data_IF_273785767471
#
_entry.id   IF_273785767471
#
_cell.length_a   1.000
_cell.length_b   1.000
_cell.length_c   1.000
_cell.angle_alpha   90.00
_cell.angle_beta   90.00
_cell.angle_gamma   90.00
#
_symmetry.space_group_name_H-M   'P 1'
#
loop_
_entity.id
_entity.type
_entity.pdbx_description
1 polymer ?
#
# COMPACT_ATOMS: atom_id res chain seq x y z
N UNK A 1 21.45 -25.91 11.21
CA UNK A 1 21.81 -24.72 10.23
C UNK A 1 20.06 -24.31 10.53
N UNK A 2 19.61 -23.08 10.51
CA UNK A 2 18.37 -23.25 10.69
C UNK A 2 17.85 -22.43 9.44
N UNK A 3 16.48 -23.09 9.07
CA UNK A 3 16.00 -22.56 7.91
C UNK A 3 15.85 -21.30 7.51
N UNK A 4 15.83 -20.72 9.12
CA UNK A 4 15.17 -19.39 8.65
C UNK A 4 16.63 -18.17 8.92
N UNK A 5 17.51 -18.57 8.97
CA UNK A 5 18.95 -17.78 8.28
C UNK A 5 18.74 -17.75 7.22
N UNK A 6 18.47 -19.33 6.38
CA UNK A 6 18.58 -19.12 5.19
C UNK A 6 17.53 -18.54 4.62
N UNK A 7 16.21 -18.41 5.17
CA UNK A 7 14.47 -17.21 4.39
C UNK A 7 15.40 -16.00 4.34
N UNK A 8 16.22 -15.48 5.56
CA UNK A 8 16.98 -14.11 5.23
C UNK A 8 17.59 -13.72 4.35
N UNK A 9 18.61 -14.80 3.93
CA UNK A 9 19.42 -14.86 3.13
C UNK A 9 18.77 -14.88 1.83
N UNK A 10 17.83 -15.74 1.62
CA UNK A 10 17.51 -15.68 0.29
C UNK A 10 16.49 -14.73 -0.16
N UNK A 11 15.95 -13.72 0.59
CA UNK A 11 15.31 -12.40 0.22
C UNK A 11 16.47 -10.98 -0.06
N UNK A 12 17.80 -11.27 0.19
CA UNK A 12 18.53 -10.87 -0.29
C UNK A 12 19.26 -11.13 -1.85
N UNK A 13 18.83 -11.97 -2.55
CA UNK A 13 19.20 -12.86 -3.71
C UNK A 13 17.63 -12.32 -4.39
N UNK A 14 18.01 -11.83 -6.04
CA UNK A 14 17.08 -11.10 -7.01
C UNK A 14 15.94 -12.01 -7.14
N UNK A 15 15.80 -13.45 -6.63
CA UNK A 15 14.04 -14.26 -6.64
C UNK A 15 13.10 -14.20 -6.00
N UNK A 16 12.37 -13.11 -5.66
CA UNK A 16 11.83 -13.06 -4.16
C UNK A 16 10.49 -13.97 -4.45
N UNK A 17 9.78 -13.62 -5.60
CA UNK A 17 8.31 -14.42 -5.84
C UNK A 17 8.34 -16.12 -5.30
N UNK A 18 9.62 -16.31 -5.68
CA UNK A 18 9.88 -17.99 -6.13
C UNK A 18 10.10 -18.64 -4.41
N UNK A 19 10.80 -17.83 -3.71
CA UNK A 19 10.93 -17.91 -2.28
C UNK A 19 9.52 -18.44 -1.31
N UNK A 20 8.45 -17.03 -1.74
CA UNK A 20 6.96 -17.24 -1.00
C UNK A 20 6.47 -18.24 -1.88
N UNK A 21 6.46 -19.09 -2.99
CA UNK A 21 5.65 -20.02 -3.42
C UNK A 21 6.08 -21.36 -2.65
N UNK A 22 7.77 -21.42 -2.08
CA UNK A 22 8.24 -22.48 -1.42
C UNK A 22 7.82 -22.19 0.27
N UNK A 23 7.35 -21.28 0.70
CA UNK A 23 6.70 -20.88 2.11
C UNK A 23 5.01 -21.85 1.55
N UNK A 24 4.66 -20.90 0.64
CA UNK A 24 2.91 -21.19 0.33
C UNK A 24 3.14 -22.58 0.44
N UNK A 25 3.46 -23.05 -0.30
CA UNK A 25 3.77 -24.90 -0.54
C UNK A 25 3.92 -25.46 0.94
N UNK A 26 5.12 -25.34 2.01
CA UNK A 26 5.11 -26.14 3.29
C UNK A 26 4.19 -25.24 3.63
N UNK A 27 3.18 -24.06 3.73
CA UNK A 27 2.15 -23.96 4.55
C UNK A 27 0.76 -24.66 4.12
N UNK A 28 1.08 -25.39 3.11
CA UNK A 28 -0.32 -26.30 2.63
C UNK A 28 -0.26 -27.25 2.70
N UNK A 29 1.12 -27.95 3.06
CA UNK A 29 1.79 -29.42 3.51
C UNK A 29 1.37 -29.62 4.77
N UNK A 30 1.77 -28.49 5.77
CA UNK A 30 1.86 -28.69 7.13
C UNK A 30 0.30 -27.97 8.02
N UNK A 31 -0.13 -27.49 7.09
CA UNK A 31 -1.12 -26.67 7.59
C UNK A 31 -2.37 -26.52 6.74
N UNK A 32 -2.80 -27.40 6.12
CA UNK A 32 -3.79 -27.88 4.69
C UNK A 32 -5.11 -27.04 5.27
N UNK A 33 -6.21 -26.82 6.29
CA UNK A 33 -7.19 -25.87 6.70
C UNK A 33 -6.80 -24.41 5.98
N UNK A 34 -5.44 -23.84 6.43
CA UNK A 34 -5.05 -22.74 6.53
C UNK A 34 -5.27 -21.98 4.70
N UNK A 35 -4.23 -22.68 3.99
CA UNK A 35 -4.18 -22.27 2.83
C UNK A 35 -5.64 -22.86 1.66
N UNK A 36 -5.96 -24.11 1.95
CA UNK A 36 -7.37 -24.61 0.86
C UNK A 36 -7.99 -23.53 1.56
N UNK A 37 -8.95 -23.27 2.64
CA UNK A 37 -10.15 -22.49 2.78
C UNK A 37 -9.52 -20.86 2.05
N UNK A 38 -7.99 -20.47 1.85
CA UNK A 38 -7.68 -19.47 1.47
C UNK A 38 -8.42 -19.50 -0.02
N UNK A 39 -7.67 -20.58 -0.85
CA UNK A 39 -7.58 -20.94 -2.20
C UNK A 39 -8.91 -21.21 -2.43
N UNK A 40 -9.97 -22.23 -1.69
CA UNK A 40 -11.48 -22.06 -2.07
C UNK A 40 -12.10 -21.19 -2.37
N UNK A 41 -12.20 -20.24 -0.60
CA UNK A 41 -12.20 -18.50 -0.99
C UNK A 41 -12.32 -17.76 -2.16
N UNK A 42 -10.95 -17.65 -2.80
CA UNK A 42 -10.67 -16.80 -4.04
C UNK A 42 -10.81 -17.87 -5.11
N UNK A 43 -11.12 -18.82 -5.44
CA UNK A 43 -10.89 -19.32 -6.78
C UNK A 43 -12.49 -20.59 -6.80
N UNK A 44 -13.60 -20.05 -5.66
CA UNK A 44 -15.02 -21.06 -5.40
C UNK A 44 -14.52 -22.33 -5.78
N UNK A 45 -13.52 -22.85 -5.09
CA UNK A 45 -13.38 -24.20 -5.24
C UNK A 45 -13.91 -24.35 -3.79
N UNK A 46 -15.03 -25.70 -4.15
CA UNK A 46 -15.70 -26.66 -2.35
C UNK A 46 -14.15 -26.91 -1.51
N UNK A 47 -14.04 -26.70 -0.43
CA UNK A 47 -13.06 -26.87 0.61
C UNK A 47 -12.93 -28.20 1.00
N UNK A 48 -13.80 -29.31 0.60
CA UNK A 48 -14.38 -30.57 0.69
C UNK A 48 -12.93 -31.11 -0.56
N UNK A 49 -12.95 -30.61 -1.56
CA UNK A 49 -12.26 -31.05 -3.09
C UNK A 49 -10.79 -30.66 -2.92
N UNK A 50 -10.73 -29.71 -1.43
CA UNK A 50 -9.07 -29.42 -1.63
C UNK A 50 -8.63 -29.98 -0.07
N UNK A 51 -9.36 -31.21 0.51
CA UNK A 51 -8.68 -31.62 1.64
C UNK A 51 -7.41 -32.53 1.02
N UNK A 52 -7.36 -33.09 0.13
CA UNK A 52 -6.09 -33.73 -0.23
C UNK A 52 -5.15 -32.87 -1.29
N UNK A 53 -5.39 -31.10 -1.30
CA UNK A 53 -4.21 -30.96 -2.25
C UNK A 53 -3.03 -31.39 -1.80
N UNK A 54 -2.30 -31.21 -3.09
CA UNK A 54 -0.71 -31.52 -3.35
C UNK A 54 -0.51 -30.36 -3.46
N UNK A 55 0.88 -29.77 -3.67
CA UNK A 55 1.47 -28.36 -3.61
C UNK A 55 2.62 -28.77 -4.36
N UNK A 56 2.87 -28.09 -5.33
CA UNK A 56 4.14 -28.12 -6.40
C UNK A 56 4.74 -26.80 -6.47
N UNK A 57 6.08 -26.68 -6.49
CA UNK A 57 6.68 -25.51 -6.96
C UNK A 57 7.20 -25.30 -8.35
N UNK A 58 6.86 -24.27 -8.76
CA UNK A 58 7.71 -24.43 -10.16
C UNK A 58 7.40 -25.33 -11.17
N UNK A 59 5.73 -25.87 -11.10
CA UNK A 59 5.28 -26.36 -12.03
C UNK A 59 5.35 -25.84 -13.48
N UNK A 60 5.73 -26.83 -14.48
CA UNK A 60 5.93 -26.78 -16.01
C UNK A 60 4.43 -27.03 -16.76
N UNK A 61 4.29 -25.51 -17.72
CA UNK A 61 2.51 -25.73 -18.07
C UNK A 61 2.63 -25.43 -19.73
N UNK A 62 1.89 -25.78 -20.22
CA UNK A 62 1.99 -25.46 -21.53
C UNK A 62 1.36 -24.26 -22.08
N UNK A 63 1.46 -22.83 -22.24
CA UNK A 63 0.96 -21.61 -22.27
C UNK A 63 0.33 -21.79 -24.18
N UNK A 64 0.03 -20.45 -24.41
CA UNK A 64 -0.17 -20.24 -25.44
C UNK A 64 1.01 -20.11 -26.77
N UNK A 65 1.64 -19.47 -26.29
CA UNK A 65 3.40 -18.84 -26.74
C UNK A 65 4.57 -19.84 -26.63
N UNK A 66 4.41 -20.19 -24.82
CA UNK A 66 5.60 -21.25 -24.83
C UNK A 66 5.39 -21.80 -23.63
N UNK A 67 6.06 -22.59 -23.53
CA UNK A 67 6.19 -23.34 -22.33
C UNK A 67 6.71 -22.80 -20.93
N UNK A 68 5.67 -22.48 -19.90
CA UNK A 68 5.95 -21.61 -18.62
C UNK A 68 5.79 -22.16 -17.68
N UNK A 69 6.55 -21.80 -16.43
CA UNK A 69 6.71 -22.10 -14.97
C UNK A 69 5.87 -21.45 -14.05
N UNK A 70 4.98 -21.85 -13.39
CA UNK A 70 4.39 -21.06 -12.68
C UNK A 70 5.14 -21.47 -10.73
N UNK A 71 4.50 -20.57 -10.01
CA UNK A 71 5.28 -20.14 -8.89
C UNK A 71 4.80 -21.60 -8.18
N UNK A 72 3.84 -21.91 -7.73
CA UNK A 72 2.57 -22.75 -7.14
C UNK A 72 1.62 -23.24 -7.96
N UNK A 73 1.39 -24.84 -7.92
CA UNK A 73 0.66 -25.20 -8.55
C UNK A 73 -0.35 -26.39 -7.65
N UNK A 74 -1.39 -26.20 -7.69
CA UNK A 74 -2.39 -26.81 -6.76
C UNK A 74 -2.95 -28.07 -7.23
N UNK A 75 -2.67 -29.59 -6.83
CA UNK A 75 -3.48 -30.74 -7.56
C UNK A 75 -4.34 -31.12 -6.54
N UNK A 76 -5.61 -31.77 -7.07
CA UNK A 76 -6.55 -32.30 -6.25
C UNK A 76 -6.44 -33.24 -6.29
N UNK A 77 -6.66 -34.58 -5.65
CA UNK A 77 -6.89 -36.15 -5.59
C UNK A 77 -5.75 -36.62 -6.09
N UNK A 78 -5.58 -37.29 -6.65
CA UNK A 78 -4.65 -37.95 -8.03
C UNK A 78 -4.19 -37.11 -9.50
N UNK A 79 -5.27 -36.48 -9.38
CA UNK A 79 -4.88 -35.69 -11.19
C UNK A 79 -3.61 -35.38 -11.01
N UNK A 80 -3.14 -35.44 -12.54
CA UNK A 80 -2.41 -35.53 -13.11
C UNK A 80 -1.92 -34.02 -13.81
N UNK A 81 -2.98 -33.17 -13.85
CA UNK A 81 -3.18 -31.92 -13.72
C UNK A 81 -3.43 -31.12 -12.69
N UNK A 82 -3.07 -30.10 -12.55
CA UNK A 82 -3.33 -29.05 -11.24
C UNK A 82 -4.26 -28.23 -12.01
N UNK A 83 -5.62 -28.60 -10.49
CA UNK A 83 -6.71 -27.91 -10.35
C UNK A 83 -6.03 -25.88 -10.60
N UNK A 84 -5.35 -25.54 -9.85
CA UNK A 84 -4.96 -23.89 -9.55
C UNK A 84 -3.62 -23.94 -10.11
N UNK A 85 -3.26 -22.89 -10.52
CA UNK A 85 -1.70 -22.29 -11.05
C UNK A 85 -1.87 -20.94 -10.12
N UNK A 86 -0.63 -20.72 -9.21
CA UNK A 86 -0.59 -19.26 -8.72
C UNK A 86 0.84 -18.73 -8.96
N UNK A 87 0.50 -17.25 -9.37
CA UNK A 87 1.52 -16.63 -9.79
C UNK A 87 1.94 -15.58 -8.71
N UNK A 88 3.06 -14.96 -7.89
CA UNK A 88 3.24 -14.50 -7.04
C UNK A 88 4.27 -13.11 -7.54
N UNK A 89 3.61 -11.73 -7.22
CA UNK A 89 4.30 -10.85 -7.61
C UNK A 89 4.37 -10.05 -6.28
N UNK A 90 6.02 -9.95 -5.58
CA UNK A 90 6.98 -9.62 -4.27
C UNK A 90 7.19 -8.36 -4.41
N UNK A 91 8.54 -7.93 -5.41
CA UNK A 91 8.69 -6.41 -5.02
C UNK A 91 9.23 -6.19 -7.01
N UNK A 92 8.56 -6.91 -7.82
CA UNK A 92 9.14 -6.43 -9.14
C UNK A 92 9.32 -5.04 -9.59
N UNK A 93 10.66 -4.86 -9.98
CA UNK A 93 11.73 -3.31 -10.17
C UNK A 93 10.15 -3.24 -11.46
N UNK A 94 10.53 -2.25 -11.27
CA UNK A 94 9.75 -0.97 -12.85
C UNK A 94 10.01 -1.75 -13.59
N UNK A 95 8.66 -2.81 -14.36
CA UNK A 95 9.18 -3.16 -15.49
C UNK A 95 9.53 -2.68 -16.51
N UNK A 96 10.79 -2.91 -16.85
CA UNK A 96 11.59 -2.34 -17.65
C UNK A 96 10.97 -2.83 -19.13
N UNK A 97 10.35 -2.00 -19.05
CA UNK A 97 9.44 -2.41 -20.30
C UNK A 97 8.16 -3.64 -20.02
N UNK A 98 6.83 -3.38 -19.91
CA UNK A 98 6.01 -5.10 -19.68
C UNK A 98 6.73 -6.08 -19.59
N UNK A 99 7.63 -6.99 -18.36
CA UNK A 99 8.28 -8.24 -18.68
C UNK A 99 7.68 -9.09 -17.68
N UNK A 100 5.80 -8.98 -17.35
CA UNK A 100 5.42 -10.04 -17.55
C UNK A 100 4.97 -9.90 -19.19
N UNK A 101 5.88 -10.65 -20.30
CA UNK A 101 5.13 -10.13 -20.95
C UNK A 101 3.79 -10.22 -21.54
N UNK A 102 3.11 -9.48 -22.30
CA UNK A 102 1.81 -9.54 -22.50
C UNK A 102 1.24 -11.39 -22.78
N UNK A 103 2.19 -11.65 -23.50
CA UNK A 103 2.69 -13.55 -23.45
C UNK A 103 2.39 -14.37 -21.92
N UNK A 104 2.82 -14.15 -21.31
CA UNK A 104 2.81 -14.95 -20.10
C UNK A 104 1.65 -14.89 -19.53
N UNK A 105 0.74 -13.51 -18.86
CA UNK A 105 -0.73 -13.72 -18.90
C UNK A 105 -1.40 -14.15 -19.88
N UNK A 106 -0.79 -13.96 -21.27
CA UNK A 106 -1.80 -15.05 -22.12
C UNK A 106 -1.75 -16.06 -22.32
N UNK A 107 -0.24 -17.36 -21.91
CA UNK A 107 0.05 -18.19 -21.86
C UNK A 107 -0.81 -18.85 -20.17
N UNK A 108 -1.07 -18.26 -19.51
CA UNK A 108 -2.16 -18.60 -18.07
C UNK A 108 -3.24 -18.65 -18.80
N UNK A 109 -4.33 -17.48 -18.91
CA UNK A 109 -5.48 -17.60 -19.57
C UNK A 109 -5.63 -19.15 -20.58
N UNK A 110 -4.54 -18.90 -21.62
CA UNK A 110 -4.73 -20.41 -22.50
C UNK A 110 -4.90 -21.30 -21.61
N UNK A 111 -3.70 -21.01 -20.78
CA UNK A 111 -4.05 -23.22 -20.08
C UNK A 111 -5.21 -23.01 -19.03
N UNK A 112 -5.60 -21.80 -18.56
CA UNK A 112 -7.42 -21.62 -18.08
C UNK A 112 -8.17 -22.07 -18.60
N UNK A 113 -8.12 -21.32 -20.25
CA UNK A 113 -9.71 -21.83 -21.20
C UNK A 113 -8.76 -23.35 -21.50
N UNK A 114 -8.57 -23.80 -21.54
CA UNK A 114 -8.09 -25.24 -22.22
C UNK A 114 -9.30 -26.37 -20.99
N UNK A 115 -9.70 -26.22 -19.80
CA UNK A 115 -10.60 -26.84 -19.14
C UNK A 115 -11.05 -25.54 -18.39
N UNK A 116 -12.54 -25.85 -17.73
CA UNK A 116 -13.62 -24.91 -17.29
C UNK A 116 -13.12 -25.44 -15.92
N UNK A 117 -12.64 -26.41 -15.17
CA UNK A 117 -12.63 -26.97 -14.20
C UNK A 117 -10.80 -26.16 -13.65
N UNK A 118 -10.46 -25.13 -14.39
CA UNK A 118 -8.77 -24.49 -14.09
C UNK A 118 -9.34 -22.89 -13.60
N UNK A 119 -8.48 -22.87 -12.44
CA UNK A 119 -8.51 -21.42 -11.89
C UNK A 119 -6.62 -21.40 -12.21
N UNK A 120 -6.48 -19.68 -11.94
CA UNK A 120 -5.44 -19.38 -12.08
C UNK A 120 -5.49 -18.06 -11.31
N UNK A 121 -4.60 -17.65 -10.07
CA UNK A 121 -4.62 -17.35 -9.01
C UNK A 121 -3.45 -16.45 -9.16
N UNK A 122 -3.67 -14.89 -9.49
CA UNK A 122 -2.16 -13.94 -9.01
C UNK A 122 -2.20 -13.16 -7.63
N UNK A 123 -1.10 -13.34 -6.78
CA UNK A 123 -0.90 -12.92 -5.97
C UNK A 123 -0.54 -11.40 -5.85
N UNK A 124 -0.45 -10.18 -5.85
CA UNK A 124 0.62 -9.41 -5.83
C UNK A 124 -0.08 -8.15 -4.92
N UNK A 125 1.37 -7.17 -4.55
CA UNK A 125 1.34 -5.73 -4.18
C UNK A 125 0.15 -4.97 -4.97
N UNK A 126 0.41 -4.83 -6.20
CA UNK A 126 -0.29 -3.73 -7.37
C UNK A 126 -1.72 -4.25 -7.49
N UNK A 127 -2.67 -3.10 -7.66
CA UNK A 127 -3.96 -3.92 -8.31
C UNK A 127 -3.99 -3.92 -9.55
N UNK A 128 -3.43 -5.15 -10.29
CA UNK A 128 -3.16 -5.73 -11.77
C UNK A 128 -4.32 -5.87 -12.00
N UNK A 129 -4.85 -5.09 -13.38
CA UNK A 129 -6.19 -5.67 -14.20
C UNK A 129 -5.87 -7.11 -15.53
N UNK A 130 -5.68 -7.78 -14.66
CA UNK A 130 -5.79 -8.99 -14.70
C UNK A 130 -7.36 -9.72 -15.73
N UNK A 131 -7.58 -9.67 -16.65
CA UNK A 131 -9.10 -9.84 -17.50
C UNK A 131 -9.08 -11.29 -17.57
N UNK A 132 -10.11 -11.88 -16.59
CA UNK A 132 -10.24 -13.75 -16.49
C UNK A 132 -8.88 -14.37 -15.63
N UNK A 133 -8.24 -13.44 -14.88
CA UNK A 133 -7.51 -13.96 -13.88
C UNK A 133 -7.89 -13.22 -12.65
N UNK A 134 -8.18 -14.86 -11.96
CA UNK A 134 -8.57 -13.90 -10.28
C UNK A 134 -7.04 -13.58 -9.67
N UNK A 135 -7.15 -11.96 -9.48
CA UNK A 135 -6.15 -11.39 -8.82
C UNK A 135 -6.66 -10.98 -7.27
N UNK A 136 -5.23 -11.25 -6.25
CA UNK A 136 -5.80 -10.95 -4.63
C UNK A 136 -4.42 -10.39 -4.26
N UNK A 137 -4.51 -9.76 -3.43
CA UNK A 137 -4.06 -9.11 -2.71
C UNK A 137 -2.95 -9.74 -1.88
N UNK A 138 -1.86 -9.01 -1.55
CA UNK A 138 -0.73 -9.82 -0.39
C UNK A 138 -1.65 -9.43 1.20
N UNK A 139 -2.13 -8.30 1.15
CA UNK A 139 -3.19 -8.18 2.67
C UNK A 139 -4.55 -8.98 2.72
N UNK A 140 -5.30 -9.76 1.72
CA UNK A 140 -6.40 -10.50 1.65
C UNK A 140 -5.54 -11.84 2.17
N UNK A 141 -4.71 -12.35 1.42
CA UNK A 141 -3.86 -13.57 1.87
C UNK A 141 -3.45 -13.21 3.48
N UNK A 142 -2.44 -12.58 3.79
CA UNK A 142 -2.01 -12.40 4.97
C UNK A 142 -3.30 -12.25 6.41
N UNK A 143 -4.52 -11.36 6.16
CA UNK A 143 -5.28 -10.88 6.77
C UNK A 143 -6.01 -12.81 6.61
N UNK A 144 -6.67 -13.59 5.90
CA UNK A 144 -6.64 -15.06 6.31
C UNK A 144 -6.13 -15.83 6.54
N UNK A 145 -4.89 -15.84 6.56
CA UNK A 145 -3.50 -16.92 7.38
C UNK A 145 -3.31 -16.19 8.74
N UNK A 146 -3.48 -14.82 8.90
CA UNK A 146 -3.36 -14.39 10.43
C UNK A 146 -4.33 -15.09 11.87
N UNK A 147 -5.51 -15.24 11.43
CA UNK A 147 -6.27 -16.40 11.99
C UNK A 147 -5.65 -18.08 12.36
N UNK A 148 -4.78 -18.23 11.54
CA UNK A 148 -4.28 -19.65 11.95
C UNK A 148 -2.77 -19.48 12.13
N UNK A 149 -2.06 -18.19 12.53
CA UNK A 149 -0.78 -17.63 13.07
C UNK A 149 -0.39 -18.14 14.57
N UNK A 150 -1.69 -18.45 15.37
CA UNK A 150 -1.47 -19.28 16.70
C UNK A 150 -0.96 -20.75 16.76
N UNK A 151 -1.76 -21.04 15.84
CA UNK A 151 -1.01 -22.25 15.83
C UNK A 151 -0.29 -22.96 14.86
N UNK A 152 0.73 -22.06 14.13
CA UNK A 152 1.65 -22.59 13.52
C UNK A 152 2.50 -21.16 13.09
N UNK A 153 4.08 -21.64 13.81
CA UNK A 153 4.92 -20.12 13.95
C UNK A 153 4.92 -19.91 12.39
N UNK A 154 5.37 -20.83 11.31
CA UNK A 154 5.39 -20.67 9.97
C UNK A 154 4.21 -19.21 9.41
N UNK A 155 3.37 -19.40 9.56
CA UNK A 155 2.07 -18.63 9.59
C UNK A 155 2.78 -17.04 10.12
N UNK A 156 2.76 -17.47 11.14
CA UNK A 156 2.87 -16.52 11.86
C UNK A 156 4.66 -15.60 11.55
N UNK A 157 5.32 -16.13 11.05
CA UNK A 157 7.03 -15.70 10.55
C UNK A 157 6.31 -14.68 9.08
N UNK A 158 5.77 -15.55 8.60
CA UNK A 158 4.91 -14.91 7.07
C UNK A 158 4.43 -13.52 6.77
N UNK A 159 3.40 -13.69 8.30
CA UNK A 159 2.53 -12.64 8.23
C UNK A 159 3.38 -11.55 8.28
N UNK A 160 4.18 -11.79 9.60
CA UNK A 160 4.82 -10.77 10.60
C UNK A 160 5.53 -10.11 9.57
N UNK A 161 6.64 -11.00 8.50
CA UNK A 161 7.75 -10.66 7.17
C UNK A 161 6.90 -9.57 6.69
N UNK A 162 5.83 -10.18 6.04
CA UNK A 162 5.15 -9.40 4.85
C UNK A 162 4.64 -8.19 5.64
N UNK A 163 4.28 -7.89 6.80
CA UNK A 163 4.07 -6.83 7.70
C UNK A 163 4.93 -5.83 7.77
N UNK A 164 6.22 -6.26 7.68
CA UNK A 164 7.57 -5.64 8.27
C UNK A 164 8.06 -4.66 6.63
N UNK A 165 7.86 -5.53 5.65
CA UNK A 165 8.21 -5.38 4.69
C UNK A 165 6.96 -3.85 3.77
N UNK A 166 6.22 -3.74 4.76
CA UNK A 166 4.79 -3.11 4.05
C UNK A 166 4.05 -3.22 3.05
N UNK A 167 4.13 -4.60 2.70
CA UNK A 167 2.93 -5.59 2.02
C UNK A 167 1.71 -5.39 2.17
N UNK A 168 1.32 -5.41 3.74
CA UNK A 168 -0.09 -5.60 4.31
C UNK A 168 0.05 -4.61 5.36
N UNK A 169 -1.54 -4.65 5.39
CA UNK A 169 -1.43 -3.20 6.11
C UNK A 169 -2.08 -3.74 7.21
N UNK A 170 -1.67 -2.58 8.82
CA UNK A 170 -1.37 -3.00 9.90
C UNK A 170 -2.39 -2.90 10.94
N UNK A 171 -2.57 -2.69 11.78
CA UNK A 171 -3.92 -2.25 13.18
C UNK A 171 -2.48 -1.67 13.87
N UNK A 172 -3.17 -0.56 14.50
CA UNK A 172 -2.20 0.16 14.84
C UNK A 172 -3.12 0.59 16.22
N UNK A 173 -2.25 0.53 17.41
CA UNK A 173 -2.78 1.35 18.65
C UNK A 173 -2.72 2.52 18.34
N UNK A 174 -3.50 2.92 18.83
CA UNK A 174 -4.42 4.65 18.30
C UNK A 174 -4.05 4.82 19.85
N UNK A 175 -4.59 4.44 20.83
CA UNK A 175 -4.00 5.21 21.72
C UNK A 175 -2.05 5.88 22.17
N UNK A 176 -1.72 4.59 21.92
CA UNK A 176 0.00 4.83 21.79
C UNK A 176 0.37 6.10 20.95
N UNK A 177 0.03 5.27 19.61
CA UNK A 177 0.18 6.76 18.29
C UNK A 177 -0.46 8.29 19.11
N UNK A 178 -1.73 8.35 19.59
CA UNK A 178 -1.95 9.61 20.13
C UNK A 178 -0.88 10.46 21.01
N UNK A 179 -0.36 9.45 21.78
CA UNK A 179 0.19 9.92 22.47
C UNK A 179 2.04 10.51 22.34
N UNK A 180 2.01 9.62 20.92
CA UNK A 180 3.16 9.98 19.86
C UNK A 180 2.84 11.05 19.24
N UNK A 181 2.06 11.57 18.71
CA UNK A 181 1.40 12.95 18.10
C UNK A 181 1.60 14.05 19.18
N UNK A 182 0.98 13.84 20.21
CA UNK A 182 0.86 14.43 21.19
C UNK A 182 2.13 15.28 21.84
N UNK A 183 3.26 13.92 22.15
CA UNK A 183 4.52 14.61 22.05
C UNK A 183 5.21 15.02 21.24
N UNK A 184 5.19 15.05 19.87
CA UNK A 184 5.83 15.90 18.87
C UNK A 184 5.41 16.65 18.68
N UNK A 185 4.03 17.76 18.92
CA UNK A 185 3.41 18.86 18.44
C UNK A 185 2.74 19.61 19.64
N UNK A 186 2.58 19.40 20.87
CA UNK A 186 1.74 19.76 21.95
C UNK A 186 3.37 19.99 23.41
N UNK A 187 3.16 21.00 24.11
CA UNK A 187 4.01 21.11 25.28
C UNK A 187 4.25 20.29 26.10
N UNK A 188 5.82 19.37 26.14
CA UNK A 188 6.33 18.63 27.26
C UNK A 188 5.73 18.55 28.87
N UNK A 189 5.53 19.73 29.13
CA UNK A 189 5.01 19.54 30.42
C UNK A 189 3.43 19.68 30.44
N UNK A 190 2.73 20.00 29.06
CA UNK A 190 1.00 19.22 29.62
C UNK A 190 0.92 18.33 28.94
N UNK A 191 -0.01 17.73 27.65
CA UNK A 191 -0.33 16.61 26.67
C UNK A 191 0.97 16.33 26.01
N UNK A 192 1.99 17.17 26.33
CA UNK A 192 3.03 16.13 25.49
C UNK A 192 4.23 15.57 26.75
N UNK A 193 4.03 15.21 28.23
CA UNK A 193 4.41 14.60 29.16
C UNK A 193 4.05 12.88 28.79
N UNK A 194 5.02 12.53 27.71
CA UNK A 194 4.75 11.00 27.52
C UNK A 194 5.47 10.60 28.20
N UNK A 195 5.75 10.17 29.51
CA UNK A 195 6.71 9.08 30.18
C UNK A 195 6.71 7.89 30.03
N UNK A 196 5.42 7.16 29.31
CA UNK A 196 5.10 5.88 29.40
C UNK A 196 4.60 5.60 27.54
N UNK A 197 5.12 5.96 26.77
CA UNK A 197 4.64 5.73 25.76
C UNK A 197 6.13 5.21 24.71
N UNK A 198 6.63 4.31 24.88
CA UNK A 198 7.52 3.26 24.43
C UNK A 198 7.21 2.75 23.00
N UNK A 199 5.70 2.64 22.92
CA UNK A 199 5.39 1.97 21.90
C UNK A 199 4.63 3.06 20.57
N UNK A 200 4.63 3.76 21.17
CA UNK A 200 4.43 5.14 20.03
C UNK A 200 5.34 5.23 18.74
N UNK A 201 6.54 5.60 19.09
CA UNK A 201 7.38 5.10 17.62
C UNK A 201 7.06 4.04 16.45
N UNK A 202 7.38 2.57 17.22
CA UNK A 202 6.70 1.38 16.20
C UNK A 202 5.24 1.51 15.71
N UNK A 203 4.62 2.26 16.50
CA UNK A 203 3.11 2.26 15.84
C UNK A 203 2.75 3.49 14.84
N UNK A 204 4.06 4.24 14.88
CA UNK A 204 4.47 5.19 13.92
C UNK A 204 4.80 5.18 12.66
N UNK A 205 5.68 3.68 12.89
CA UNK A 205 6.43 3.13 11.84
C UNK A 205 5.40 2.63 11.23
N UNK A 206 4.53 1.31 11.93
CA UNK A 206 3.47 0.78 11.18
C UNK A 206 2.49 1.49 10.07
N UNK A 207 2.59 2.93 10.74
CA UNK A 207 1.34 4.14 9.70
C UNK A 207 2.12 4.15 8.33
N UNK A 208 3.55 4.56 8.84
CA UNK A 208 4.35 4.48 7.39
C UNK A 208 4.45 3.37 6.56
N UNK A 209 4.55 1.92 7.44
CA UNK A 209 4.39 1.22 6.25
C UNK A 209 2.84 0.72 5.65
N UNK A 210 2.26 1.24 6.28
CA UNK A 210 1.02 1.19 5.75
C UNK A 210 0.55 2.46 4.53
N UNK A 211 1.07 3.67 4.64
CA UNK A 211 1.25 4.27 3.84
C UNK A 211 1.78 3.83 2.32
N UNK A 212 2.98 3.07 2.81
CA UNK A 212 4.01 2.15 1.86
C UNK A 212 2.95 1.26 1.14
N UNK A 213 2.22 0.67 1.51
CA UNK A 213 0.85 -0.25 0.96
C UNK A 213 0.11 0.05 0.58
N UNK A 214 -0.67 1.14 0.53
CA UNK A 214 -1.59 1.93 -0.10
C UNK A 214 -0.59 2.84 -1.76
N UNK A 215 0.13 3.06 -1.20
CA UNK A 215 0.93 3.54 -2.08
C UNK A 215 1.09 2.51 -3.56
N UNK A 216 1.58 1.38 -3.64
CA UNK A 216 1.18 0.22 -4.02
C UNK A 216 0.05 0.68 -5.18
N UNK A 217 -0.86 0.63 -4.65
CA UNK A 217 -2.07 0.32 -5.52
C UNK A 217 -2.15 1.49 -6.29
N UNK A 218 -1.12 3.12 -6.33
CA UNK A 218 -0.92 3.83 -7.42
C UNK A 218 0.13 3.79 -8.35
N UNK A 219 0.78 3.18 -7.90
CA UNK A 219 2.64 2.58 -8.74
C UNK A 219 2.31 2.94 -9.78
N UNK A 220 1.70 1.54 -10.36
CA UNK A 220 1.41 1.31 -11.60
C UNK A 220 0.86 2.15 -12.79
N UNK A 221 -0.44 2.89 -11.78
CA UNK A 221 -1.04 4.20 -12.83
C UNK A 221 0.10 5.25 -12.74
N UNK A 222 0.64 5.85 -12.09
CA UNK A 222 2.06 6.93 -12.72
C UNK A 222 3.15 6.13 -13.03
N UNK A 223 3.75 4.83 -13.19
CA UNK A 223 4.12 4.40 -14.31
C UNK A 223 3.90 4.48 -15.43
N UNK A 224 2.91 3.79 -15.60
CA UNK A 224 2.15 3.48 -16.98
C UNK A 224 1.89 5.13 -17.87
N UNK A 225 1.31 6.20 -16.84
CA UNK A 225 1.07 7.55 -17.14
C UNK A 225 2.26 8.07 -18.04
N UNK A 226 3.42 7.97 -16.82
CA UNK A 226 5.19 8.22 -17.46
C UNK A 226 5.22 7.60 -18.61
N UNK A 227 5.37 6.41 -18.74
CA UNK A 227 6.24 5.99 -19.77
C UNK A 227 5.08 6.03 -21.02
N UNK A 228 3.70 6.10 -21.45
CA UNK A 228 2.75 6.82 -22.50
C UNK A 228 3.16 8.41 -22.23
N UNK A 229 3.62 8.85 -21.51
CA UNK A 229 3.74 10.83 -21.84
C UNK A 229 4.93 10.28 -22.42
N UNK A 230 5.94 9.82 -22.71
CA UNK A 230 7.66 9.76 -23.06
C UNK A 230 8.21 8.92 -24.01
N UNK A 231 7.08 8.08 -24.40
CA UNK A 231 7.92 7.42 -25.20
C UNK A 231 8.90 6.27 -24.85
N UNK A 232 9.17 5.16 -25.10
CA UNK A 232 10.56 4.09 -25.00
C UNK A 232 11.80 4.74 -24.97
N UNK A 233 12.03 5.65 -24.74
CA UNK A 233 13.20 6.39 -24.77
C UNK A 233 14.58 5.51 -23.88
N UNK A 234 14.87 4.54 -24.34
CA UNK A 234 16.24 3.80 -23.09
C UNK A 234 17.01 4.68 -22.45
N UNK A 235 17.18 4.91 -21.43
CA UNK A 235 17.91 5.78 -20.84
C UNK A 235 17.23 6.76 -19.92
N UNK A 236 16.33 6.47 -19.82
CA UNK A 236 15.60 7.27 -18.52
C UNK A 236 14.61 6.53 -17.80
N UNK A 237 14.73 5.69 -17.52
CA UNK A 237 14.51 4.63 -16.70
C UNK A 237 14.29 4.68 -15.02
N UNK A 238 16.00 5.49 -15.13
CA UNK A 238 16.37 6.32 -13.27
C UNK A 238 14.72 7.55 -12.67
N UNK A 239 13.74 7.73 -13.76
CA UNK A 239 13.32 8.97 -13.11
C UNK A 239 11.78 7.96 -13.02
N UNK A 240 11.33 6.99 -13.39
CA UNK A 240 10.36 6.05 -12.64
C UNK A 240 10.24 5.57 -11.48
N UNK A 241 10.45 6.29 -10.41
CA UNK A 241 10.81 5.94 -9.38
C UNK A 241 9.40 5.30 -8.03
N UNK A 242 9.25 4.26 -7.39
CA UNK A 242 8.40 4.17 -6.46
C UNK A 242 7.69 5.24 -5.95
N UNK A 243 6.54 5.39 -5.13
CA UNK A 243 6.11 6.71 -4.34
C UNK A 243 7.23 6.60 -3.52
N UNK A 244 7.91 7.78 -3.00
CA UNK A 244 8.77 8.34 -1.76
C UNK A 244 7.39 8.30 -0.40
N UNK A 245 8.00 7.67 0.53
CA UNK A 245 6.58 7.80 1.86
C UNK A 245 7.54 8.96 2.46
N UNK A 246 6.91 9.90 3.36
CA UNK A 246 7.53 10.94 4.06
C UNK A 246 6.40 11.51 4.95
N UNK A 247 6.67 12.06 5.80
CA UNK A 247 5.61 12.60 7.02
C UNK A 247 6.16 14.28 7.17
N UNK A 248 5.05 15.27 7.16
CA UNK A 248 5.38 16.75 7.86
C UNK A 248 4.83 17.01 9.02
N UNK A 249 5.57 17.85 10.34
CA UNK A 249 5.09 17.78 11.50
C UNK A 249 5.19 19.40 11.30
N UNK A 250 3.91 20.32 11.90
CA UNK A 250 3.77 21.26 11.33
C UNK A 250 3.19 21.81 12.78
N UNK A 251 4.17 22.49 13.55
CA UNK A 251 3.64 23.09 15.10
C UNK A 251 2.52 23.80 14.95
N UNK A 252 1.29 24.24 15.77
CA UNK A 252 0.56 25.18 15.98
C UNK A 252 1.03 26.18 17.26
N UNK A 253 1.20 27.11 17.30
CA UNK A 253 1.71 28.11 18.02
C UNK A 253 0.70 28.81 18.45
N UNK A 254 0.99 29.60 19.96
CA UNK A 254 0.11 30.56 20.73
C UNK A 254 0.46 31.70 19.79
N UNK A 255 -0.36 32.59 19.62
CA UNK A 255 -0.28 33.93 19.14
C UNK A 255 -0.12 34.69 20.21
N UNK A 256 0.83 35.97 20.10
CA UNK A 256 1.32 36.84 21.61
C UNK A 256 2.80 37.25 21.05
N UNK A 257 3.24 38.09 22.05
CA UNK A 257 4.67 39.11 21.89
C UNK A 257 5.45 38.01 22.45
N UNK A 258 6.46 38.10 21.70
CA UNK A 258 8.17 37.36 22.03
C UNK A 258 8.44 36.33 21.36
N UNK A 259 9.90 35.90 21.02
CA UNK A 259 10.30 34.82 20.35
C UNK A 259 9.26 34.00 19.68
N UNK A 260 9.23 33.10 18.95
CA UNK A 260 9.01 31.62 19.02
C UNK A 260 10.08 30.73 18.79
N UNK A 261 11.34 30.97 18.61
CA UNK A 261 12.50 30.46 18.81
C UNK A 261 13.44 30.28 19.93
N UNK A 262 14.15 29.70 20.67
CA UNK A 262 14.95 29.83 21.68
C UNK A 262 16.11 30.88 21.21
N UNK A 263 16.99 30.32 21.79
CA UNK A 263 18.47 31.12 21.49
C UNK A 263 19.07 30.31 20.69
N UNK A 264 19.08 28.70 21.00
CA UNK A 264 19.33 27.67 20.80
C UNK A 264 18.97 27.44 19.32
N UNK A 265 18.25 28.05 18.80
CA UNK A 265 17.50 28.37 17.35
C UNK A 265 16.60 26.97 17.33
N UNK A 266 15.66 26.51 18.41
CA UNK A 266 14.87 25.43 18.01
C UNK A 266 13.32 26.18 18.81
N UNK A 267 12.25 25.81 18.22
CA UNK A 267 10.77 26.04 18.62
C UNK A 267 10.88 26.13 19.95
N UNK A 268 10.63 27.05 20.76
CA UNK A 268 10.03 27.32 22.34
C UNK A 268 8.88 26.31 22.71
N UNK A 269 9.41 25.27 23.65
CA UNK A 269 8.31 24.22 24.00
C UNK A 269 6.87 24.61 24.24
N UNK A 270 7.05 25.92 24.73
CA UNK A 270 5.88 27.11 25.86
C UNK A 270 4.79 27.53 24.68
N UNK A 271 5.32 27.36 23.82
CA UNK A 271 4.76 28.34 22.21
C UNK A 271 3.62 27.24 21.78
N UNK A 272 3.90 25.77 21.83
CA UNK A 272 2.96 25.06 21.20
C UNK A 272 1.99 24.94 21.60
N UNK A 273 0.92 24.76 20.85
CA UNK A 273 -0.76 24.60 21.42
C UNK A 273 -1.30 23.42 20.69
N UNK A 274 -0.52 22.74 19.91
CA UNK A 274 -1.34 21.17 19.22
C UNK A 274 -0.70 21.28 17.48
N UNK A 275 -1.16 20.73 16.42
CA UNK A 275 -0.15 20.72 15.34
C UNK A 275 -0.90 19.72 14.32
N UNK A 276 -0.33 19.97 13.21
CA UNK A 276 -0.76 18.78 11.96
C UNK A 276 0.32 18.05 11.64
N UNK A 277 0.09 16.98 11.72
CA UNK A 277 1.19 15.43 11.35
C UNK A 277 0.35 15.24 10.07
N UNK A 278 0.96 14.84 8.74
CA UNK A 278 0.79 14.79 7.58
C UNK A 278 1.91 13.18 7.51
N UNK A 279 1.47 12.51 6.81
CA UNK A 279 1.70 11.01 6.37
C UNK A 279 1.70 10.52 4.73
N UNK A 280 2.12 10.95 3.83
CA UNK A 280 2.02 11.22 2.42
C UNK A 280 2.79 9.81 1.92
N UNK A 281 2.45 9.38 0.88
CA UNK A 281 2.96 9.00 -0.74
C UNK A 281 3.30 10.10 -1.20
N UNK A 282 4.36 9.97 -2.10
CA UNK A 282 4.41 11.20 -3.35
C UNK A 282 5.26 10.66 -4.56
N UNK A 283 4.22 10.84 -5.72
CA UNK A 283 4.71 10.39 -7.07
C UNK A 283 5.26 11.46 -7.60
N UNK A 284 6.27 11.69 -8.51
CA UNK A 284 6.45 12.39 -9.27
C UNK A 284 5.77 12.85 -11.12
N UNK A 285 5.33 13.41 -11.79
CA UNK A 285 4.80 13.60 -12.84
C UNK A 285 6.14 14.85 -13.61
N UNK A 286 7.45 14.63 -13.20
CA UNK A 286 8.55 15.59 -13.34
C UNK A 286 9.22 15.82 -12.74
N UNK A 287 10.62 15.44 -12.95
CA UNK A 287 11.76 15.85 -12.44
C UNK A 287 12.99 16.93 -13.24
N UNK A 288 13.51 17.28 -11.76
CA UNK A 288 14.40 18.62 -12.13
C UNK A 288 13.88 20.20 -11.95
N UNK A 289 14.33 20.68 -11.32
CA UNK A 289 14.42 22.33 -11.31
C UNK A 289 12.95 22.64 -11.21
N UNK A 290 12.99 23.89 -11.88
CA UNK A 290 11.56 24.27 -12.33
C UNK A 290 10.55 23.53 -13.26
N UNK A 291 11.12 22.34 -13.24
CA UNK A 291 9.59 21.29 -13.75
C UNK A 291 9.20 20.27 -13.12
N UNK A 292 9.56 20.30 -11.84
CA UNK A 292 8.46 19.25 -11.40
C UNK A 292 7.62 18.88 -11.15
N UNK A 293 6.57 18.43 -11.12
CA UNK A 293 4.84 18.27 -10.83
C UNK A 293 4.77 17.11 -9.87
N UNK A 294 4.59 17.11 -8.69
CA UNK A 294 3.75 16.03 -7.88
C UNK A 294 3.02 15.59 -7.37
N UNK A 295 2.41 14.74 -6.90
CA UNK A 295 1.17 14.06 -6.42
C UNK A 295 1.32 13.72 -5.68
N UNK A 296 0.57 14.40 -3.73
CA UNK A 296 0.75 13.58 -2.61
C UNK A 296 -0.68 13.56 -2.16
N UNK A 297 -0.32 12.31 -1.66
CA UNK A 297 -1.91 11.76 -0.93
C UNK A 297 -1.39 10.63 0.50
N UNK A 298 -2.33 10.67 1.48
CA UNK A 298 -2.25 10.13 2.33
C UNK A 298 -2.79 10.78 3.70
N UNK A 299 -2.60 10.75 4.73
CA UNK A 299 -3.21 11.09 6.04
C UNK A 299 -3.22 11.90 6.90
N UNK A 300 -3.91 13.14 7.42
CA UNK A 300 -3.61 13.92 8.07
C UNK A 300 -4.38 13.96 9.22
N UNK A 301 -3.29 14.17 10.35
CA UNK A 301 -3.79 14.06 11.81
C UNK A 301 -3.95 15.74 12.15
N UNK A 302 -5.23 16.22 12.74
CA UNK A 302 -4.72 17.40 13.45
C UNK A 302 -4.74 17.14 15.01
N UNK A 303 -3.95 17.81 15.79
CA UNK A 303 -3.71 17.35 17.05
C UNK A 303 -3.55 18.21 18.35
N UNK A 304 -4.90 18.59 19.11
CA UNK A 304 -5.15 19.76 20.00
C UNK A 304 -4.68 19.57 21.35
N UNK A 305 -3.59 20.55 21.95
CA UNK A 305 -3.33 20.38 23.40
C UNK A 305 -4.85 20.71 24.28
N UNK A 306 -4.83 19.79 24.79
CA UNK A 306 -6.24 19.39 25.76
C UNK A 306 -6.51 21.20 26.67
N UNK A 307 -5.59 21.88 26.96
CA UNK A 307 -5.56 23.15 27.58
C UNK A 307 -6.95 24.29 27.07
N UNK A 308 -7.26 24.02 25.82
CA UNK A 308 -7.96 24.57 25.03
C UNK A 308 -9.66 23.67 24.80
N UNK A 309 -9.81 22.78 25.13
CA UNK A 309 -11.13 22.09 25.61
C UNK A 309 -11.92 22.00 26.82
N UNK A 310 -11.98 23.53 27.08
CA UNK A 310 -12.97 23.78 28.26
C UNK A 310 -13.95 22.40 29.12
N UNK A 311 -13.81 22.23 30.20
CA UNK A 311 -14.85 21.40 30.83
C UNK A 311 -15.76 20.28 29.92
N UNK A 312 -15.59 19.09 30.74
CA UNK A 312 -16.57 18.15 30.34
C UNK A 312 -15.81 17.03 30.38
N UNK A 313 -15.19 16.09 31.20
CA UNK A 313 -15.38 14.53 31.41
C UNK A 313 -14.22 14.00 30.41
N UNK A 314 -13.36 13.75 31.19
CA UNK A 314 -12.27 12.97 30.67
C UNK A 314 -10.63 12.83 30.39
N UNK A 315 -9.71 11.78 30.63
CA UNK A 315 -8.49 12.27 31.00
C UNK A 315 -8.00 12.53 29.78
N UNK A 316 -7.17 13.71 29.44
CA UNK A 316 -6.79 14.94 28.53
C UNK A 316 -5.77 14.18 27.24
N UNK A 317 -5.19 12.78 27.89
CA UNK A 317 -4.10 11.97 27.00
C UNK A 317 -4.83 11.25 25.89
N UNK A 318 -5.76 10.84 26.40
CA UNK A 318 -7.09 9.81 25.34
C UNK A 318 -7.68 11.00 24.27
N UNK A 319 -7.61 11.60 24.31
CA UNK A 319 -8.74 12.77 23.26
C UNK A 319 -7.81 12.40 21.82
N UNK A 320 -8.59 11.45 20.82
CA UNK A 320 -7.99 10.81 19.55
C UNK A 320 -8.12 12.16 18.73
N UNK A 321 -6.97 12.16 17.23
CA UNK A 321 -6.30 13.13 16.69
C UNK A 321 -8.09 13.33 15.85
N UNK A 322 -8.28 14.43 14.83
CA UNK A 322 -8.92 14.52 13.94
C UNK A 322 -8.34 13.79 12.62
N UNK A 323 -8.88 12.73 12.02
CA UNK A 323 -8.30 12.11 10.67
C UNK A 323 -8.49 12.98 9.23
N UNK A 324 -7.85 13.00 9.00
CA UNK A 324 -8.38 13.53 6.78
C UNK A 324 -7.56 12.42 6.15
N UNK A 325 -8.45 11.84 5.03
CA UNK A 325 -7.33 11.43 3.70
C UNK A 325 -7.37 13.09 3.02
N UNK A 326 -6.20 13.11 2.36
CA UNK A 326 -6.08 13.96 1.62
C UNK A 326 -5.26 13.91 0.15
N UNK A 327 -5.54 14.19 -0.84
CA UNK A 327 -4.70 14.13 -1.87
C UNK A 327 -4.66 15.81 -2.20
N UNK A 328 -3.37 16.22 -3.01
CA UNK A 328 -3.19 17.21 -3.46
C UNK A 328 -1.90 17.41 -4.53
N UNK A 329 -1.86 18.40 -5.33
CA UNK A 329 -0.58 18.48 -6.85
C UNK A 329 0.16 20.01 -6.42
N UNK A 330 1.19 19.76 -6.26
CA UNK A 330 2.51 20.55 -5.83
C UNK A 330 3.26 20.55 -6.84
N UNK A 331 3.91 21.90 -7.36
CA UNK A 331 4.73 22.13 -8.49
C UNK A 331 5.41 23.43 -8.46
N UNK A 332 6.28 24.06 -9.08
CA UNK A 332 6.86 25.08 -9.33
C UNK A 332 5.64 26.28 -10.22
N UNK A 333 5.59 25.50 -11.51
CA UNK A 333 4.47 26.39 -11.67
C UNK A 333 3.07 26.55 -11.71
N UNK A 334 2.85 25.90 -10.88
CA UNK A 334 1.47 25.82 -10.25
C UNK A 334 1.14 26.51 -8.64
N UNK A 335 2.08 26.39 -8.05
CA UNK A 335 2.18 26.50 -6.23
C UNK A 335 1.54 27.94 -6.39
N UNK A 336 1.62 29.12 -7.42
CA UNK A 336 0.72 30.52 -7.36
C UNK A 336 -0.90 30.34 -7.99
N UNK A 337 -0.99 28.61 -8.60
CA UNK A 337 -2.30 29.04 -9.78
C UNK A 337 -3.27 28.13 -8.73
N UNK A 338 -3.29 27.93 -7.75
CA UNK A 338 -4.53 27.49 -6.78
C UNK A 338 -3.91 26.27 -5.90
N UNK A 339 -4.99 25.87 -5.17
CA UNK A 339 -4.35 24.60 -4.34
C UNK A 339 -5.63 23.45 -4.71
N UNK A 340 -4.70 22.75 -5.75
CA UNK A 340 -4.79 21.53 -6.12
C UNK A 340 -5.30 20.97 -4.96
N UNK A 341 -6.16 20.99 -4.06
CA UNK A 341 -6.52 19.89 -2.70
C UNK A 341 -7.36 19.41 -2.52
N UNK A 342 -7.93 18.23 -2.19
CA UNK A 342 -8.98 17.67 -1.82
C UNK A 342 -9.05 16.82 -0.80
N UNK A 343 -9.59 16.80 -0.01
CA UNK A 343 -9.80 15.88 1.96
C UNK A 343 -10.76 15.43 1.71
N UNK A 344 -11.06 14.07 3.00
CA UNK A 344 -11.90 13.99 3.07
C UNK A 344 -11.93 13.56 5.17
N UNK A 345 -12.72 13.63 5.46
CA UNK A 345 -12.64 13.73 7.45
C UNK A 345 -12.97 11.34 7.55
N UNK A 346 -12.35 11.38 7.78
CA UNK A 346 -12.65 9.90 8.65
C UNK A 346 -12.55 10.05 10.00
N UNK A 347 -12.68 8.76 10.80
CA UNK A 347 -12.88 8.36 12.05
C UNK A 347 -11.37 7.87 12.00
N UNK A 348 -10.52 8.40 13.24
CA UNK A 348 -8.88 8.31 13.29
C UNK A 348 -9.11 6.99 13.33
N UNK A 349 -10.04 5.85 14.06
CA UNK A 349 -10.10 4.19 14.38
C UNK A 349 -10.04 3.83 12.71
N UNK A 350 -10.72 4.08 11.73
CA UNK A 350 -10.52 3.92 10.48
C UNK A 350 -8.90 3.60 10.16
N UNK A 351 -8.17 4.63 10.02
CA UNK A 351 -6.68 4.44 9.80
C UNK A 351 -5.82 4.01 11.39
N UNK A 352 -6.31 3.39 12.65
CA UNK A 352 -5.33 2.81 13.20
C UNK A 352 -5.88 1.23 13.73
N UNK A 353 -6.94 1.16 14.76
CA UNK A 353 -7.65 -0.25 15.49
C UNK A 353 -8.04 -0.81 13.98
N UNK A 354 -8.68 -0.25 13.02
CA UNK A 354 -9.45 -1.19 11.97
C UNK A 354 -8.71 -1.08 10.77
N UNK A 355 -7.54 -0.53 10.50
CA UNK A 355 -6.71 -0.24 9.74
C UNK A 355 -7.15 -1.27 8.57
N UNK A 356 -6.63 -2.71 8.87
CA UNK A 356 -6.68 -3.83 8.21
C UNK A 356 -8.13 -4.33 7.72
N UNK A 357 -9.10 -4.04 8.75
CA UNK A 357 -10.56 -4.32 7.50
C UNK A 357 -11.30 -3.20 6.96
N UNK A 358 -10.61 -2.05 6.77
CA UNK A 358 -10.91 -0.99 5.80
C UNK A 358 -9.96 -0.50 4.79
N UNK A 359 -8.85 -0.97 4.65
CA UNK A 359 -7.99 -0.98 3.98
C UNK A 359 -8.77 -0.74 2.72
N UNK A 360 -9.84 -1.77 2.12
CA UNK A 360 -10.20 -1.39 0.91
C UNK A 360 -11.12 -0.13 0.64
N UNK A 361 -11.40 0.36 1.31
CA UNK A 361 -12.28 1.56 1.77
C UNK A 361 -11.57 2.37 1.78
N UNK A 362 -10.38 2.43 2.30
CA UNK A 362 -9.41 3.61 2.44
C UNK A 362 -9.01 3.93 0.94
N UNK A 363 -8.22 2.77 0.17
CA UNK A 363 -8.05 2.77 -1.15
C UNK A 363 -8.82 3.06 -2.03
N UNK A 364 -10.21 3.21 -1.88
CA UNK A 364 -11.34 3.38 -2.59
C UNK A 364 -11.32 5.25 -2.38
N UNK A 365 -11.14 5.80 -1.18
CA UNK A 365 -11.26 7.28 -0.93
C UNK A 365 -10.28 7.84 -1.50
N UNK A 366 -8.96 7.44 -0.93
CA UNK A 366 -7.85 7.92 -1.70
C UNK A 366 -7.20 8.07 -3.58
N UNK A 367 -8.43 6.94 -3.78
CA UNK A 367 -8.50 6.86 -5.39
C UNK A 367 -9.32 8.04 -5.62
N UNK A 368 -10.58 8.10 -5.01
CA UNK A 368 -11.23 9.06 -5.37
C UNK A 368 -10.54 10.65 -5.32
N UNK A 369 -9.99 10.93 -4.20
CA UNK A 369 -9.30 11.80 -4.06
C UNK A 369 -8.38 12.64 -4.73
N UNK A 370 -7.15 11.30 -5.11
CA UNK A 370 -6.11 11.42 -6.19
C UNK A 370 -7.42 11.87 -7.91
N UNK A 371 -7.96 10.80 -7.60
CA UNK A 371 -8.70 11.86 -9.24
C UNK A 371 -9.39 12.78 -9.62
N UNK A 372 -9.51 13.60 -8.81
CA UNK A 372 -10.02 14.66 -8.67
C UNK A 372 -8.83 15.42 -8.87
N UNK A 373 -7.88 15.79 -7.80
CA UNK A 373 -6.63 16.46 -7.99
C UNK A 373 -6.50 16.53 -9.45
N UNK A 374 -6.02 15.34 -9.85
CA UNK A 374 -5.31 14.78 -11.59
C UNK A 374 -6.64 15.31 -12.10
N UNK A 375 -8.20 15.19 -12.25
CA UNK A 375 -8.97 15.64 -13.24
C UNK A 375 -9.23 17.79 -13.33
N UNK A 376 -8.70 18.20 -11.81
CA UNK A 376 -8.24 19.58 -11.45
C UNK A 376 -7.25 19.80 -12.73
N UNK A 377 -5.61 19.37 -12.24
CA UNK A 377 -5.03 19.52 -13.09
C UNK A 377 -5.05 19.62 -14.87
N UNK A 378 -5.88 19.34 -14.79
CA UNK A 378 -5.93 18.42 -16.29
C UNK A 378 -6.73 19.54 -17.07
N UNK A 379 -7.88 19.96 -16.21
CA UNK A 379 -9.19 21.04 -16.63
C UNK A 379 -8.47 22.43 -16.55
N UNK A 380 -7.46 22.48 -15.28
CA UNK A 380 -6.63 23.90 -15.18
C UNK A 380 -6.42 24.30 -16.62
N UNK A 381 -5.63 23.82 -17.56
CA UNK A 381 -4.71 24.49 -18.77
C UNK A 381 -3.80 24.99 -17.93
N UNK A 382 -2.64 24.60 -17.24
CA UNK A 382 -1.47 24.71 -16.57
C UNK A 382 -0.22 24.97 -17.74
N UNK A 383 0.34 25.62 -16.70
CA UNK A 383 1.72 26.57 -17.65
C UNK A 383 2.77 25.30 -17.52
N UNK A 384 2.32 23.71 -17.69
CA UNK A 384 3.10 22.73 -17.23
C UNK A 384 3.46 21.79 -18.74
N UNK A 385 4.56 21.53 -18.39
CA UNK A 385 5.40 20.70 -19.94
C UNK A 385 4.69 19.80 -20.76
N UNK A 386 4.70 19.63 -22.03
CA UNK A 386 3.81 19.10 -23.05
C UNK A 386 3.36 17.40 -22.32
N UNK A 387 4.76 17.09 -22.09
CA UNK A 387 4.81 16.03 -21.45
C UNK A 387 4.12 15.37 -20.20
N UNK A 388 4.47 16.74 -19.01
CA UNK A 388 3.66 16.37 -17.86
C UNK A 388 2.20 16.24 -18.42
N UNK A 389 1.45 17.57 -19.43
CA UNK A 389 0.15 17.68 -19.37
C UNK A 389 -0.42 15.96 -20.25
N UNK A 390 0.50 15.28 -21.21
CA UNK A 390 0.15 13.69 -21.42
C UNK A 390 0.09 12.62 -20.31
N UNK A 391 0.90 13.00 -19.65
CA UNK A 391 1.19 12.00 -18.39
C UNK A 391 -0.07 12.40 -16.81
N UNK A 392 -0.75 13.31 -16.72
CA UNK A 392 -1.97 13.82 -16.63
C UNK A 392 -2.64 13.48 -17.24
N UNK A 393 -3.28 13.54 -18.60
CA UNK A 393 -4.33 13.15 -19.01
C UNK A 393 -4.04 11.60 -19.15
N UNK A 394 -3.08 10.74 -19.50
CA UNK A 394 -3.24 9.45 -19.27
C UNK A 394 -3.41 8.85 -17.43
N UNK A 395 -2.87 9.39 -16.82
CA UNK A 395 -3.44 9.11 -15.06
C UNK A 395 -4.74 9.45 -15.15
N UNK A 396 -5.20 10.01 -15.61
CA UNK A 396 -6.65 10.73 -15.35
C UNK A 396 -7.62 9.69 -15.76
N UNK A 397 -7.27 9.06 -17.38
CA UNK A 397 -7.92 8.18 -17.98
C UNK A 397 -7.99 6.62 -17.56
N UNK A 398 -7.01 6.38 -17.01
CA UNK A 398 -6.28 5.16 -16.16
C UNK A 398 -7.05 5.30 -14.15
N UNK A 399 -6.87 6.46 -13.79
CA UNK A 399 -8.01 6.03 -12.79
C UNK A 399 -9.41 6.23 -12.90
N UNK A 400 -9.67 6.86 -14.35
CA UNK A 400 -11.19 6.91 -14.18
C UNK A 400 -11.79 5.03 -14.42
N UNK A 401 -11.50 4.90 -15.37
CA UNK A 401 -11.36 3.21 -15.90
C UNK A 401 -11.65 2.63 -14.38
N UNK A 402 -10.69 2.45 -13.57
CA UNK A 402 -10.65 1.74 -12.23
C UNK A 402 -11.50 2.22 -11.32
N UNK A 403 -12.11 3.62 -11.17
CA UNK A 403 -13.51 3.98 -10.15
C UNK A 403 -14.88 3.02 -11.07
N UNK A 404 -14.39 2.94 -12.15
CA UNK A 404 -15.77 2.15 -12.67
C UNK A 404 -15.84 0.69 -12.28
N UNK A 405 -14.65 0.37 -11.96
CA UNK A 405 -14.77 -1.27 -11.19
C UNK A 405 -14.81 -0.98 -9.90
N UNK A 406 -14.31 -0.38 -9.34
CA UNK A 406 -14.76 -0.45 -7.83
C UNK A 406 -15.89 -0.08 -7.62
N UNK A 407 -16.67 0.35 -8.38
CA UNK A 407 -18.60 0.72 -8.27
C UNK A 407 -19.32 -0.58 -8.63
N UNK A 408 -18.71 -1.52 -9.39
CA UNK A 408 -18.98 -2.94 -9.23
C UNK A 408 -19.00 -3.99 -8.39
N UNK A 409 -20.03 -4.14 -7.44
CA UNK A 409 -20.49 -5.43 -6.71
C UNK A 409 -19.08 -6.53 -7.08
N UNK A 410 -18.53 -6.70 -6.35
CA UNK A 410 -17.71 -8.38 -6.39
C UNK A 410 -18.62 -8.90 -5.84
#
# INVERSE_FOLDING_TARGET
>A
MSFFADIQHWFSGAFYGRHLGLILREIGNHQPEAFASFISKQCDIPLRDLKQARYECEYRFNGKCSTRIADLAIFVGEDVAPRVLIEIKYFDKPLAGTEVKPEQFEDYRYWKSGDENREVLVISRELYQATELIVCRWDRLARHLKQFSRTSDLIQMLVEYLEEEGLVTQNIDGNSLTRYFKRLVCPTWKSGVSANNVDGPAEFSKLLKNMKQLSGSFDVYFKNAWLKAHGTHEGRESSLKAASIDFNVDNELRSGNGSVVGEDGYLLDKRKTGGRISIFAQHALGNGGDRYLRIRYGMKFIVVSSSEFKRGHGNSSKTAPECYLYAYAWGKKIEDLGDFYHEKKLSFAIVTEKSELETDKIDKYLHQLVHKVVSAIDDAKLPIESFQKQAVKELRKTLTTTTVAHLMPS
#
